data_IF_303221705536
#
_entry.id   IF_303221705536
#
_cell.length_a   1.000
_cell.length_b   1.000
_cell.length_c   1.000
_cell.angle_alpha   90.00
_cell.angle_beta   90.00
_cell.angle_gamma   90.00
#
_symmetry.space_group_name_H-M   'P 1'
#
loop_
_entity.id
_entity.type
_entity.pdbx_description
1 polymer ?
#
# COMPACT_ATOMS: atom_id res chain seq x y z
N UNK A 1 5.99 5.57 -31.80
CA UNK A 1 5.80 4.59 -30.50
C UNK A 1 4.64 4.48 -29.92
N UNK A 2 4.31 3.64 -28.67
CA UNK A 2 2.56 3.56 -28.29
C UNK A 2 2.53 5.00 -28.39
N UNK A 3 3.16 5.62 -27.75
CA UNK A 3 2.55 6.86 -26.80
C UNK A 3 2.17 7.86 -28.13
N UNK A 4 2.89 7.59 -29.35
CA UNK A 4 2.46 8.33 -30.81
C UNK A 4 1.08 7.43 -31.05
N UNK A 5 1.12 6.52 -30.61
CA UNK A 5 -0.60 6.09 -31.54
C UNK A 5 -1.67 6.09 -30.60
N UNK A 6 -1.47 6.07 -29.17
CA UNK A 6 -2.37 6.74 -28.31
C UNK A 6 -3.09 7.94 -27.77
N UNK A 7 -1.78 8.59 -27.98
CA UNK A 7 -2.28 10.35 -28.33
C UNK A 7 -1.87 11.07 -26.70
N UNK A 8 -1.06 12.34 -26.81
CA UNK A 8 -0.65 13.14 -25.81
C UNK A 8 -1.59 13.89 -25.18
N UNK A 9 -1.86 14.03 -23.58
CA UNK A 9 -2.38 14.72 -23.23
C UNK A 9 -1.56 16.15 -23.44
N UNK A 10 -1.35 16.98 -23.82
CA UNK A 10 -1.45 18.47 -23.71
C UNK A 10 -1.60 19.16 -22.76
N UNK A 11 -0.98 20.08 -22.25
CA UNK A 11 -1.59 20.86 -21.16
C UNK A 11 -2.62 21.67 -21.66
N UNK A 12 -2.94 21.81 -23.21
CA UNK A 12 -3.86 23.04 -23.82
C UNK A 12 -5.50 22.34 -23.54
N UNK A 13 -5.48 21.22 -23.16
CA UNK A 13 -6.86 20.64 -23.38
C UNK A 13 -7.37 20.03 -24.44
N UNK A 14 -6.34 20.16 -25.32
CA UNK A 14 -6.72 19.32 -27.19
C UNK A 14 -5.97 18.51 -26.71
N UNK A 15 -6.66 16.87 -26.75
CA UNK A 15 -6.48 15.59 -26.88
C UNK A 15 -6.06 15.36 -28.31
N UNK A 16 -5.16 15.19 -29.12
CA UNK A 16 -4.52 15.04 -30.36
C UNK A 16 -4.84 12.93 -29.90
N UNK A 17 -6.02 13.18 -31.04
CA UNK A 17 -6.26 11.81 -31.01
C UNK A 17 -4.93 10.58 -31.63
N UNK A 18 -4.69 9.66 -31.24
CA UNK A 18 -3.34 8.56 -31.43
C UNK A 18 -4.23 8.02 -32.56
N UNK A 19 -2.61 7.83 -33.63
CA UNK A 19 -3.11 6.47 -34.61
C UNK A 19 -4.27 5.80 -34.79
N UNK A 20 -3.83 5.08 -33.69
CA UNK A 20 -5.06 4.02 -33.31
C UNK A 20 -6.88 4.49 -33.02
N UNK A 21 -6.73 5.60 -32.69
CA UNK A 21 -8.37 6.23 -32.69
C UNK A 21 -8.64 7.22 -34.14
N UNK A 22 -7.39 7.65 -34.44
CA UNK A 22 -7.60 8.08 -36.00
C UNK A 22 -7.87 7.03 -37.10
N UNK A 23 -7.26 5.96 -37.04
CA UNK A 23 -7.42 4.86 -37.53
C UNK A 23 -8.84 3.90 -37.33
N UNK A 24 -9.18 4.11 -36.02
CA UNK A 24 -10.67 3.27 -35.90
C UNK A 24 -11.30 3.64 -36.80
N UNK A 25 -11.99 4.47 -37.46
CA UNK A 25 -13.27 4.56 -38.11
C UNK A 25 -12.63 3.97 -39.69
N UNK A 26 -11.62 3.92 -40.28
CA UNK A 26 -11.23 3.53 -41.19
C UNK A 26 -11.42 1.65 -41.11
N UNK A 27 -10.72 1.23 -40.07
CA UNK A 27 -10.29 -0.23 -40.00
C UNK A 27 -11.02 -1.15 -40.01
N UNK A 28 -12.41 -0.39 -40.20
CA UNK A 28 -14.05 -1.60 -39.85
C UNK A 28 -13.76 -2.40 -38.90
N UNK A 29 -13.01 -2.40 -38.28
CA UNK A 29 -12.96 -3.44 -36.81
C UNK A 29 -14.30 -3.65 -36.16
N UNK A 30 -14.89 -5.10 -36.77
CA UNK A 30 -15.82 -5.73 -36.03
C UNK A 30 -16.00 -5.75 -34.55
N UNK A 31 -14.87 -6.02 -33.83
CA UNK A 31 -14.17 -6.08 -32.55
C UNK A 31 -12.96 -5.42 -31.99
N UNK A 32 -14.35 -3.88 -31.73
CA UNK A 32 -12.73 -2.73 -31.11
C UNK A 32 -12.30 -3.54 -29.58
N UNK A 33 -13.20 -4.75 -29.64
CA UNK A 33 -13.08 -4.91 -27.97
C UNK A 33 -11.87 -6.33 -27.91
N UNK A 34 -12.12 -6.89 -29.40
CA UNK A 34 -10.53 -7.37 -29.52
C UNK A 34 -9.66 -6.85 -29.77
N UNK A 35 -9.17 -5.90 -30.26
CA UNK A 35 -7.96 -4.97 -30.68
C UNK A 35 -7.64 -4.77 -29.09
N UNK A 36 -8.14 -4.10 -28.34
CA UNK A 36 -8.34 -3.66 -27.31
C UNK A 36 -7.84 -4.80 -26.17
N UNK A 37 -8.60 -5.82 -26.23
CA UNK A 37 -7.96 -7.22 -25.67
C UNK A 37 -6.54 -7.35 -25.66
N UNK A 38 -6.42 -7.87 -27.22
CA UNK A 38 -5.00 -8.41 -27.54
C UNK A 38 -3.83 -7.71 -27.65
N UNK A 39 -3.96 -6.81 -28.63
CA UNK A 39 -2.69 -5.74 -28.80
C UNK A 39 -2.44 -4.87 -27.80
N UNK A 40 -3.52 -3.98 -27.45
CA UNK A 40 -3.56 -2.82 -26.09
C UNK A 40 -2.72 -3.78 -24.50
N UNK A 41 -3.42 -4.91 -24.05
CA UNK A 41 -2.84 -6.01 -23.07
C UNK A 41 -1.42 -6.02 -23.57
N UNK A 42 -1.00 -6.84 -24.87
CA UNK A 42 0.27 -7.49 -24.85
C UNK A 42 1.63 -5.95 -24.93
N UNK A 43 0.96 -4.90 -25.25
CA UNK A 43 1.51 -3.57 -25.18
C UNK A 43 1.83 -3.10 -23.91
N UNK A 44 0.92 -3.47 -22.75
CA UNK A 44 0.64 -2.81 -21.54
C UNK A 44 1.87 -3.76 -20.50
N UNK A 45 1.87 -5.32 -21.00
CA UNK A 45 2.78 -6.35 -20.47
C UNK A 45 3.98 -5.65 -20.90
N UNK A 46 4.35 -5.43 -22.22
CA UNK A 46 5.35 -5.33 -22.03
C UNK A 46 6.07 -3.69 -21.69
N UNK A 47 5.21 -3.04 -21.19
CA UNK A 47 5.77 -1.45 -20.66
C UNK A 47 5.75 -1.97 -18.75
N UNK A 48 5.17 -3.37 -18.39
CA UNK A 48 5.44 -4.01 -17.28
C UNK A 48 6.88 -4.05 -17.61
N UNK A 49 7.38 -5.08 -18.56
CA UNK A 49 8.48 -6.03 -18.78
C UNK A 49 9.93 -4.83 -18.77
N UNK A 50 9.56 -3.60 -19.50
CA UNK A 50 10.46 -2.36 -19.76
C UNK A 50 10.88 -1.60 -18.54
N UNK A 51 9.75 -1.94 -17.38
CA UNK A 51 9.62 -0.90 -16.09
C UNK A 51 9.16 0.19 -16.11
N UNK A 52 8.28 0.41 -17.15
CA UNK A 52 7.61 1.79 -17.89
C UNK A 52 5.71 1.76 -17.19
N UNK A 53 6.20 1.79 -16.09
CA UNK A 53 5.12 1.43 -15.16
C UNK A 53 3.96 2.46 -15.42
N UNK A 54 3.66 3.66 -15.75
CA UNK A 54 2.59 5.24 -15.91
C UNK A 54 2.30 4.47 -17.76
N UNK A 55 3.12 4.12 -18.78
CA UNK A 55 2.49 3.77 -19.52
C UNK A 55 1.94 2.24 -19.53
N UNK A 56 1.88 1.54 -18.49
CA UNK A 56 1.30 0.00 -18.82
C UNK A 56 0.04 0.54 -17.79
N UNK A 57 0.15 1.09 -17.22
CA UNK A 57 -1.38 1.70 -15.92
C UNK A 57 -2.48 2.74 -17.13
N UNK A 58 -1.92 3.17 -17.92
CA UNK A 58 -2.51 3.83 -18.87
C UNK A 58 -3.35 3.12 -19.92
N UNK A 59 -2.31 1.91 -20.26
CA UNK A 59 -3.08 1.13 -21.82
C UNK A 59 -3.74 0.12 -20.95
N UNK A 60 -3.77 -0.74 -19.62
CA UNK A 60 -4.30 -1.61 -19.36
C UNK A 60 -5.97 -0.84 -18.39
N UNK A 61 -5.97 0.89 -18.29
CA UNK A 61 -7.35 1.37 -17.95
C UNK A 61 -7.88 1.55 -19.49
N UNK A 62 -7.03 1.74 -20.26
CA UNK A 62 -7.51 2.23 -21.91
C UNK A 62 -8.45 0.62 -22.57
N UNK A 63 -7.88 -0.72 -21.46
CA UNK A 63 -8.55 -1.77 -22.46
C UNK A 63 -9.88 -2.31 -21.11
N UNK A 64 -9.81 -1.39 -20.43
CA UNK A 64 -10.79 -1.67 -19.19
C UNK A 64 -10.24 -2.76 -18.02
N UNK A 65 -9.24 -3.01 -17.91
CA UNK A 65 -8.75 -4.23 -17.05
C UNK A 65 -8.02 -3.34 -15.55
N UNK A 66 -9.42 -3.23 -15.30
CA UNK A 66 -9.33 -2.37 -13.58
C UNK A 66 -8.46 -2.91 -12.07
N UNK A 67 -8.69 -4.32 -12.64
CA UNK A 67 -8.06 -5.34 -11.68
C UNK A 67 -6.74 -5.60 -12.34
N UNK A 68 -6.18 -5.44 -13.38
CA UNK A 68 -4.71 -5.97 -13.63
C UNK A 68 -3.74 -4.20 -13.26
N UNK A 69 -4.98 -3.09 -13.07
CA UNK A 69 -4.27 -1.58 -13.07
C UNK A 69 -4.28 -2.07 -11.72
N UNK A 70 -4.59 -2.14 -10.95
CA UNK A 70 -4.50 -2.56 -9.40
C UNK A 70 -3.55 -3.36 -9.18
N UNK A 71 -3.79 -4.49 -9.57
CA UNK A 71 -2.88 -5.24 -9.11
C UNK A 71 -1.36 -4.82 -9.47
N UNK A 72 -0.97 -4.14 -11.04
CA UNK A 72 0.31 -4.08 -10.73
C UNK A 72 0.67 -2.35 -10.15
N UNK A 73 -0.17 -1.58 -9.71
CA UNK A 73 0.03 -0.57 -8.71
C UNK A 73 -0.03 -1.03 -7.09
N UNK A 74 -0.81 -2.26 -6.42
CA UNK A 74 0.12 -3.05 -5.38
C UNK A 74 1.16 -3.12 -5.41
N UNK A 75 1.69 -4.02 -6.59
CA UNK A 75 3.14 -4.51 -6.96
C UNK A 75 4.30 -3.63 -6.16
N UNK A 76 3.99 -2.48 -7.05
CA UNK A 76 4.66 -1.24 -7.17
C UNK A 76 4.55 -0.65 -5.44
N UNK A 77 3.54 -0.57 -5.07
CA UNK A 77 2.94 0.32 -3.85
C UNK A 77 4.27 -0.72 -2.79
N UNK A 78 3.85 -2.19 -2.54
CA UNK A 78 4.06 -3.31 -2.12
C UNK A 78 5.85 -2.98 -1.86
N UNK A 79 6.35 -2.76 -3.37
CA UNK A 79 7.96 -2.93 -3.35
C UNK A 79 8.38 -1.70 -3.04
N UNK A 80 8.12 -0.53 -2.57
CA UNK A 80 8.14 1.07 -2.12
C UNK A 80 7.72 1.19 -0.53
N UNK A 81 6.95 0.01 0.12
CA UNK A 81 6.32 0.41 0.47
C UNK A 81 7.28 1.41 2.69
N UNK A 82 8.22 0.93 2.27
CA UNK A 82 9.31 1.06 3.01
C UNK A 82 10.13 2.34 2.77
N UNK A 83 10.41 3.02 1.28
CA UNK A 83 10.94 3.74 1.30
C UNK A 83 10.30 4.86 1.93
N UNK A 84 10.84 6.74 1.75
CA UNK A 84 10.37 7.50 2.54
C UNK A 84 9.69 8.22 0.92
N UNK A 85 8.22 8.31 1.45
CA UNK A 85 7.51 9.65 0.60
C UNK A 85 7.42 10.33 1.26
N UNK A 86 7.39 11.92 0.37
CA UNK A 86 7.10 12.91 1.23
C UNK A 86 6.08 12.86 0.74
N UNK A 87 4.64 13.06 1.88
CA UNK A 87 3.59 12.69 1.87
C UNK A 87 2.93 13.93 3.00
N UNK A 88 3.60 15.25 3.30
CA UNK A 88 3.55 16.40 4.25
C UNK A 88 2.09 17.07 3.99
N UNK A 89 1.58 16.47 2.67
CA UNK A 89 -0.29 17.19 2.69
C UNK A 89 -0.74 15.27 1.77
N UNK A 90 -0.85 14.87 2.74
CA UNK A 90 -1.60 13.07 2.20
C UNK A 90 -3.11 13.42 2.07
N UNK A 91 -3.34 14.84 2.40
CA UNK A 91 -5.43 15.04 1.42
C UNK A 91 -4.73 16.02 0.28
N UNK A 92 -3.65 16.15 -0.14
CA UNK A 92 -3.73 17.52 -1.27
C UNK A 92 -4.46 16.68 -2.41
N UNK A 93 -5.01 17.71 -3.31
CA UNK A 93 -5.83 17.33 -4.35
C UNK A 93 -4.21 17.17 -5.22
N UNK A 94 -3.99 15.92 -6.64
CA UNK A 94 -3.13 15.83 -7.16
C UNK A 94 -3.40 17.30 -8.46
N UNK A 95 -1.97 18.27 -7.88
CA UNK A 95 -1.59 19.53 -9.33
C UNK A 95 -0.91 18.66 -9.66
N UNK A 96 -1.48 18.91 -10.96
CA UNK A 96 -0.71 19.05 -12.17
C UNK A 96 0.76 20.15 -12.59
N UNK A 97 1.81 19.82 -12.22
CA UNK A 97 3.49 20.34 -13.00
C UNK A 97 3.77 20.97 -11.67
N UNK A 98 3.97 20.64 -10.42
CA UNK A 98 4.50 21.20 -9.91
C UNK A 98 5.83 19.76 -8.83
N UNK A 99 7.06 20.02 -8.91
CA UNK A 99 8.36 19.35 -8.45
C UNK A 99 8.95 17.78 -8.79
N UNK A 100 9.89 17.35 -8.84
CA UNK A 100 10.12 16.25 -9.33
C UNK A 100 9.95 15.60 -7.70
N UNK A 101 8.89 14.73 -8.08
CA UNK A 101 8.82 14.06 -7.51
C UNK A 101 9.36 12.54 -6.78
N UNK A 102 9.46 12.14 -5.59
CA UNK A 102 10.23 10.87 -5.47
C UNK A 102 9.41 9.96 -5.89
N UNK A 103 9.60 8.71 -6.88
CA UNK A 103 8.82 7.62 -7.58
C UNK A 103 7.85 7.26 -6.74
N UNK A 104 8.61 6.71 -5.59
CA UNK A 104 7.16 6.72 -4.33
C UNK A 104 5.93 7.45 -3.86
N UNK A 105 6.55 8.82 -3.77
CA UNK A 105 5.39 9.82 -4.13
C UNK A 105 4.85 9.91 -5.26
N UNK A 106 5.20 9.73 -6.16
CA UNK A 106 4.40 9.88 -7.24
C UNK A 106 3.41 8.54 -7.60
N UNK A 107 3.80 7.37 -6.70
CA UNK A 107 3.36 5.81 -7.18
C UNK A 107 1.98 5.65 -5.88
N UNK A 108 1.82 6.40 -4.80
CA UNK A 108 1.04 6.85 -4.13
C UNK A 108 -0.14 7.75 -4.10
N UNK A 109 0.37 9.01 -4.90
CA UNK A 109 -0.54 9.90 -5.65
C UNK A 109 -1.54 9.31 -6.16
N UNK A 110 -0.67 8.59 -7.59
CA UNK A 110 -1.52 7.73 -8.90
C UNK A 110 -2.70 6.62 -8.41
N UNK A 111 -2.15 5.89 -6.77
CA UNK A 111 -2.59 4.99 -6.66
C UNK A 111 -4.14 5.19 -5.83
N UNK A 112 -3.87 6.56 -5.25
CA UNK A 112 -4.78 6.96 -4.36
C UNK A 112 -5.80 7.59 -5.57
N UNK A 113 -4.91 8.67 -6.60
CA UNK A 113 -6.46 9.20 -7.94
C UNK A 113 -7.46 7.98 -8.61
N UNK A 114 -6.62 6.50 -8.69
CA UNK A 114 -6.61 5.71 -9.61
C UNK A 114 -8.01 5.02 -8.67
N UNK A 115 -7.60 4.43 -6.88
CA UNK A 115 -8.43 4.55 -6.74
C UNK A 115 -9.89 5.04 -6.57
N UNK A 116 -10.03 6.21 -5.94
CA UNK A 116 -10.79 7.24 -5.96
C UNK A 116 -11.81 7.27 -7.07
N UNK A 117 -11.45 7.17 -8.26
CA UNK A 117 -11.80 6.87 -9.37
C UNK A 117 -12.52 5.80 -9.83
N UNK A 118 -12.26 4.99 -9.57
CA UNK A 118 -12.96 3.07 -9.49
C UNK A 118 -13.67 3.52 -8.38
N UNK A 119 -13.75 4.29 -7.12
CA UNK A 119 -14.79 4.03 -6.12
C UNK A 119 -15.93 4.81 -6.72
N UNK A 120 -15.19 6.12 -7.00
CA UNK A 120 -16.39 6.68 -7.69
C UNK A 120 -17.51 5.95 -8.72
N UNK A 121 -16.99 5.29 -9.48
CA UNK A 121 -17.46 4.81 -10.72
C UNK A 121 -18.54 3.71 -10.26
N UNK A 122 -18.29 3.16 -8.90
CA UNK A 122 -18.73 1.90 -8.40
C UNK A 122 -18.47 0.62 -8.48
N UNK A 123 -17.22 0.51 -8.86
CA UNK A 123 -16.18 -0.91 -8.94
C UNK A 123 -15.59 -1.34 -7.54
N UNK A 124 -16.26 -2.25 -7.56
CA UNK A 124 -15.32 -3.13 -5.95
C UNK A 124 -14.39 -4.23 -6.55
N UNK A 125 -13.66 -4.63 -5.73
CA UNK A 125 -12.82 -5.74 -6.06
C UNK A 125 -11.54 -5.94 -4.89
N UNK A 126 -10.89 -7.21 -4.68
CA UNK A 126 -10.37 -7.39 -3.93
C UNK A 126 -8.83 -6.79 -4.10
N UNK A 127 -8.83 -6.21 -5.35
CA UNK A 127 -7.77 -5.96 -5.31
C UNK A 127 -7.67 -4.68 -4.59
N UNK A 128 -8.91 -3.42 -4.67
CA UNK A 128 -9.03 -1.92 -4.27
C UNK A 128 -8.48 -2.41 -2.90
N UNK A 129 -9.29 -3.59 -2.44
CA UNK A 129 -8.94 -3.79 -0.62
C UNK A 129 -7.61 -3.71 -0.24
N UNK A 130 -6.34 -4.56 -1.55
CA UNK A 130 -5.38 -4.79 -1.14
C UNK A 130 -4.31 -2.93 -1.50
N UNK A 131 -4.87 -2.83 -2.13
CA UNK A 131 -4.61 -1.03 -2.18
C UNK A 131 -4.93 -0.24 -0.98
N UNK A 132 -6.52 -0.05 -0.60
CA UNK A 132 -6.34 0.66 0.43
C UNK A 132 -5.31 -0.08 2.10
N UNK A 133 -5.32 -1.23 2.07
CA UNK A 133 -4.66 -1.52 3.10
C UNK A 133 -3.05 -1.24 3.07
N UNK A 134 -2.08 -0.92 1.72
CA UNK A 134 -1.00 -1.01 1.16
C UNK A 134 -0.79 0.51 1.04
N UNK A 135 -1.83 1.20 1.09
CA UNK A 135 -1.59 2.98 1.21
C UNK A 135 -1.86 3.32 2.69
N UNK A 136 -2.56 2.31 3.50
CA UNK A 136 -2.95 2.95 4.86
C UNK A 136 -1.29 2.45 5.51
N UNK A 137 -0.33 1.54 5.03
CA UNK A 137 0.72 0.78 5.79
C UNK A 137 1.33 1.97 5.67
N UNK A 138 1.37 2.46 3.89
CA UNK A 138 2.57 3.77 3.73
C UNK A 138 2.34 5.01 4.55
N UNK A 139 0.88 4.87 4.42
CA UNK A 139 0.40 6.35 5.56
C UNK A 139 1.17 6.28 7.51
N UNK A 140 0.93 4.89 8.03
CA UNK A 140 1.69 4.42 8.93
C UNK A 140 2.97 4.79 8.79
N UNK A 141 3.71 4.35 8.30
CA UNK A 141 5.25 4.33 7.89
C UNK A 141 6.02 5.80 7.74
N UNK A 142 4.96 6.60 6.94
CA UNK A 142 5.45 7.91 6.83
C UNK A 142 4.84 8.85 8.50
N UNK A 143 3.89 8.30 9.18
CA UNK A 143 3.37 8.99 10.33
C UNK A 143 4.53 8.71 11.31
N UNK A 144 5.08 7.23 11.03
CA UNK A 144 5.84 6.87 12.14
C UNK A 144 7.35 7.85 11.70
N UNK A 145 7.64 8.06 10.74
CA UNK A 145 8.86 8.52 10.21
C UNK A 145 8.99 10.01 10.89
N UNK A 146 8.11 10.66 10.61
CA UNK A 146 7.25 12.23 10.98
C UNK A 146 7.37 12.38 12.51
N UNK A 147 7.41 11.25 13.49
CA UNK A 147 7.41 10.56 15.31
C UNK A 147 5.74 11.02 15.20
N UNK A 148 5.27 11.06 14.52
CA UNK A 148 3.47 11.17 15.02
C UNK A 148 2.77 9.90 15.70
N UNK A 149 3.54 9.11 16.68
CA UNK A 149 3.78 7.91 16.86
C UNK A 149 2.24 7.47 17.46
N UNK A 150 1.55 8.65 18.23
CA UNK A 150 0.04 8.27 18.00
C UNK A 150 -1.11 7.72 17.14
N UNK A 151 -0.85 9.01 15.98
CA UNK A 151 -1.53 8.78 14.81
C UNK A 151 -0.95 7.32 14.21
N UNK A 152 0.00 7.28 14.01
CA UNK A 152 0.92 5.97 13.50
C UNK A 152 0.02 4.74 13.88
N UNK A 153 -0.18 4.40 15.22
CA UNK A 153 -0.94 3.70 16.04
C UNK A 153 -2.33 3.54 15.29
N UNK A 154 -2.75 4.49 15.28
CA UNK A 154 -4.06 4.32 15.25
C UNK A 154 -4.44 4.08 13.42
N UNK A 155 -3.62 4.41 12.66
CA UNK A 155 -3.81 3.73 11.69
C UNK A 155 -3.48 2.54 11.34
N UNK A 156 -2.73 1.33 11.93
CA UNK A 156 -2.00 0.31 11.99
C UNK A 156 -3.49 -0.48 12.51
N UNK A 157 -4.09 0.21 14.00
CA UNK A 157 -5.18 -0.36 14.46
C UNK A 157 -6.47 -0.49 13.40
N UNK A 158 -6.60 0.84 12.85
CA UNK A 158 -7.97 0.96 11.55
C UNK A 158 -7.50 -0.47 10.33
N UNK A 159 -6.60 -0.37 10.26
CA UNK A 159 -6.19 -1.33 8.98
C UNK A 159 -6.56 -3.31 9.59
N UNK A 160 -6.56 -3.49 10.69
CA UNK A 160 -6.90 -4.73 10.86
C UNK A 160 -5.85 -5.98 10.45
N UNK A 161 -5.00 -5.70 10.02
CA UNK A 161 -3.97 -6.43 9.57
C UNK A 161 -3.20 -7.06 10.72
N UNK A 162 -3.00 -6.44 11.36
CA UNK A 162 -1.97 -6.93 12.49
C UNK A 162 -2.86 -6.68 13.71
N UNK A 163 -2.78 -7.72 15.04
CA UNK A 163 -3.48 -8.08 16.33
C UNK A 163 -3.43 -7.31 17.06
N UNK A 164 -3.83 -5.94 16.89
CA UNK A 164 -3.27 -4.87 17.71
C UNK A 164 -4.48 -3.82 18.61
N UNK A 165 -5.75 -4.29 17.69
CA UNK A 165 -7.12 -4.27 18.37
C UNK A 165 -7.19 -5.05 19.60
N UNK A 166 -8.42 -4.67 20.33
CA UNK A 166 -8.78 -5.64 21.57
C UNK A 166 -9.30 -7.06 20.87
N UNK A 167 -10.06 -6.87 20.34
CA UNK A 167 -10.49 -8.38 19.61
C UNK A 167 -9.59 -9.19 19.01
N UNK A 168 -8.96 -8.90 18.62
CA UNK A 168 -7.58 -10.35 18.15
C UNK A 168 -7.11 -10.54 19.01
N UNK A 169 -7.02 -10.08 20.06
CA UNK A 169 -5.52 -10.42 21.09
C UNK A 169 -6.53 -10.59 22.07
N UNK A 170 -7.35 -10.82 21.94
CA UNK A 170 -8.49 -11.16 23.51
C UNK A 170 -8.03 -12.54 23.62
N UNK A 171 -7.60 -13.36 23.39
CA UNK A 171 -7.23 -15.01 23.56
C UNK A 171 -6.28 -15.30 22.16
N UNK A 172 -5.51 -16.56 22.37
CA UNK A 172 -4.66 -17.22 21.83
C UNK A 172 -5.02 -17.55 21.13
N UNK A 173 -6.88 -17.86 20.47
CA UNK A 173 -6.87 -18.08 19.38
C UNK A 173 -7.79 -17.11 18.49
N UNK A 174 -7.81 -15.97 19.00
CA UNK A 174 -8.19 -15.13 18.17
C UNK A 174 -6.67 -14.46 17.23
N UNK A 175 -5.70 -14.65 17.89
CA UNK A 175 -4.38 -14.30 17.20
C UNK A 175 -3.91 -15.18 16.36
N UNK A 176 -4.19 -16.88 16.54
CA UNK A 176 -4.39 -17.57 15.61
C UNK A 176 -4.68 -17.42 14.24
N UNK A 177 -6.32 -17.46 14.56
CA UNK A 177 -7.26 -16.95 13.56
C UNK A 177 -6.70 -15.62 12.80
N UNK A 178 -5.99 -14.88 13.43
CA UNK A 178 -5.36 -13.54 12.56
C UNK A 178 -4.18 -14.11 11.73
N UNK A 179 -3.02 -14.74 12.56
CA UNK A 179 -2.24 -15.47 11.91
C UNK A 179 -2.41 -16.13 10.47
N UNK A 180 -3.54 -17.02 10.56
CA UNK A 180 -4.22 -18.25 9.70
C UNK A 180 -4.51 -17.08 8.38
N UNK A 181 -5.46 -15.97 8.62
CA UNK A 181 -6.28 -14.87 7.19
C UNK A 181 -4.68 -13.76 7.21
N UNK A 182 -3.95 -13.61 7.82
CA UNK A 182 -2.91 -12.89 7.46
C UNK A 182 -2.47 -13.84 5.62
N UNK A 183 -2.23 -15.54 6.22
CA UNK A 183 -1.71 -16.26 5.17
C UNK A 183 -2.25 -16.02 3.50
N UNK A 184 -3.32 -15.49 3.84
CA UNK A 184 -4.60 -15.06 2.57
C UNK A 184 -4.30 -14.07 1.91
N UNK A 185 -3.47 -12.88 2.56
CA UNK A 185 -3.07 -11.80 1.96
C UNK A 185 -2.46 -11.82 0.52
N UNK A 186 -2.35 -10.78 0.41
CA UNK A 186 -1.78 -10.18 -1.14
C UNK A 186 0.04 -10.49 -1.06
N UNK A 187 0.56 -10.83 -1.99
CA UNK A 187 1.92 -11.18 -2.16
C UNK A 187 2.85 -9.59 -1.71
N UNK A 188 2.11 -8.68 -2.03
CA UNK A 188 2.63 -7.34 -2.02
C UNK A 188 2.52 -6.46 -0.81
N UNK A 189 1.34 -7.31 0.13
CA UNK A 189 1.93 -7.29 1.65
C UNK A 189 2.78 -8.37 2.59
N UNK A 190 2.49 -9.84 2.28
CA UNK A 190 3.07 -10.33 3.14
C UNK A 190 4.55 -10.04 2.47
N UNK A 191 5.30 -10.24 1.35
CA UNK A 191 6.58 -9.55 1.28
C UNK A 191 7.26 -8.55 2.37
N UNK A 192 6.71 -7.82 3.26
CA UNK A 192 7.17 -6.53 3.41
C UNK A 192 6.53 -7.25 4.80
N UNK A 193 6.04 -8.37 5.55
CA UNK A 193 5.72 -8.68 7.05
C UNK A 193 6.68 -8.38 7.51
N UNK A 194 8.16 -8.71 7.29
CA UNK A 194 9.08 -8.31 8.45
C UNK A 194 9.40 -7.14 8.90
N UNK A 195 9.03 -6.13 8.07
CA UNK A 195 9.23 -4.37 8.32
C UNK A 195 8.17 -3.84 8.70
N UNK A 196 6.98 -4.25 8.10
CA UNK A 196 5.63 -4.44 9.01
C UNK A 196 5.45 -4.22 10.50
N UNK A 197 5.95 -5.80 10.85
CA UNK A 197 6.29 -6.06 12.46
C UNK A 197 7.45 -5.28 13.07
N UNK A 198 8.36 -5.21 12.50
CA UNK A 198 9.32 -4.23 13.30
C UNK A 198 9.50 -3.28 13.36
N UNK A 199 8.67 -2.19 12.15
CA UNK A 199 8.12 -0.87 12.57
C UNK A 199 6.94 -1.16 13.43
N UNK A 200 5.57 -1.55 13.20
CA UNK A 200 4.74 -1.87 14.67
C UNK A 200 5.49 -1.94 15.97
N UNK A 201 6.51 -2.75 16.55
CA UNK A 201 7.33 -2.85 17.32
C UNK A 201 8.13 -1.68 18.01
N UNK A 202 9.16 -1.09 16.81
CA UNK A 202 9.27 0.10 16.98
C UNK A 202 8.38 0.97 17.70
N UNK A 203 7.53 1.12 16.72
CA UNK A 203 6.25 2.16 17.67
C UNK A 203 5.73 1.77 18.53
N UNK A 204 5.44 0.75 19.01
CA UNK A 204 5.37 0.74 20.56
C UNK A 204 5.94 0.75 21.76
N UNK A 205 7.42 0.31 21.21
CA UNK A 205 8.26 0.52 21.89
C UNK A 205 8.49 2.24 22.61
N UNK A 206 8.67 3.26 21.55
CA UNK A 206 8.89 4.27 21.31
C UNK A 206 7.39 4.78 22.46
N UNK A 207 6.24 4.83 22.02
CA UNK A 207 5.52 5.04 22.87
C UNK A 207 5.63 4.89 24.30
N UNK A 208 5.60 3.70 24.64
CA UNK A 208 5.64 2.99 26.35
C UNK A 208 7.12 3.65 26.46
N UNK A 209 8.60 3.79 26.02
CA UNK A 209 9.55 5.12 26.44
C UNK A 209 8.88 6.56 26.77
N UNK A 210 8.16 6.87 26.20
CA UNK A 210 7.33 8.30 25.76
C UNK A 210 7.03 8.53 27.19
N UNK A 211 5.89 7.47 27.34
CA UNK A 211 4.90 7.48 28.58
C UNK A 211 5.50 6.69 29.88
N UNK A 212 6.48 6.35 30.15
CA UNK A 212 7.39 5.54 31.12
C UNK A 212 7.93 6.96 31.91
N UNK A 213 8.90 7.80 30.72
CA UNK A 213 9.36 9.30 30.78
C UNK A 213 8.71 10.55 31.16
N UNK A 214 7.24 10.43 31.16
CA UNK A 214 5.83 11.35 31.51
C UNK A 214 6.08 11.37 32.91
N UNK A 215 6.31 9.96 34.20
CA UNK A 215 5.74 9.95 35.61
C UNK A 215 4.23 10.44 36.06
N UNK A 216 3.31 10.12 34.96
CA UNK A 216 2.58 10.12 35.49
C UNK A 216 1.45 9.01 35.71
N UNK A 217 0.85 8.91 36.99
CA UNK A 217 -0.20 7.84 37.25
C UNK A 217 -1.05 7.25 36.60
N UNK A 218 -1.64 7.97 36.30
CA UNK A 218 -2.66 7.94 35.15
C UNK A 218 -2.17 6.87 33.58
N UNK A 219 -0.59 6.82 33.71
CA UNK A 219 -0.21 6.30 32.27
C UNK A 219 -0.24 4.72 32.56
N UNK A 220 -0.68 3.94 33.93
CA UNK A 220 -0.34 2.61 33.90
C UNK A 220 -1.28 1.94 33.04
N UNK A 221 -2.46 2.00 32.79
CA UNK A 221 -3.39 1.62 32.10
C UNK A 221 -3.03 1.25 30.61
N UNK A 222 -2.22 2.64 29.92
CA UNK A 222 -1.82 2.65 28.82
C UNK A 222 -0.17 2.21 28.62
N UNK A 223 0.20 2.26 29.24
CA UNK A 223 1.35 1.32 29.63
C UNK A 223 0.77 -0.51 29.46
N UNK A 224 0.29 -0.86 30.48
CA UNK A 224 -0.26 -2.41 30.26
C UNK A 224 -0.83 -2.70 28.65
N UNK A 225 -1.65 -1.62 28.28
CA UNK A 225 -1.82 -2.08 26.81
C UNK A 225 -0.89 -1.73 25.39
N UNK A 226 -0.05 -1.28 25.78
CA UNK A 226 1.10 -1.01 24.80
C UNK A 226 1.67 -2.75 24.78
N UNK A 227 2.22 -3.12 26.02
CA UNK A 227 2.37 -4.26 26.77
C UNK A 227 1.90 -5.69 25.98
N UNK A 228 0.64 -5.42 26.32
CA UNK A 228 -0.55 -6.48 25.77
C UNK A 228 -0.34 -6.22 24.12
N UNK A 229 -0.64 -5.02 23.40
CA UNK A 229 -0.41 -5.20 22.04
C UNK A 229 1.28 -5.60 21.56
N UNK A 230 2.32 -4.85 22.45
CA UNK A 230 3.14 -5.94 21.60
C UNK A 230 3.60 -7.74 21.94
N UNK A 231 3.33 -8.14 23.15
CA UNK A 231 2.83 -9.51 23.38
C UNK A 231 2.13 -10.82 21.79
N UNK A 232 1.11 -9.89 22.05
CA UNK A 232 0.12 -9.91 21.19
C UNK A 232 0.82 -10.28 19.78
N UNK A 233 1.67 -9.19 19.76
CA UNK A 233 2.13 -8.95 18.27
C UNK A 233 3.64 -9.76 17.72
N UNK A 234 4.11 -10.47 19.21
CA UNK A 234 5.42 -11.20 19.33
C UNK A 234 4.75 -12.54 19.03
N UNK A 235 3.42 -12.87 19.52
CA UNK A 235 3.05 -14.18 19.40
C UNK A 235 2.38 -14.40 18.13
N UNK A 236 1.52 -13.38 17.62
CA UNK A 236 1.25 -13.63 16.04
C UNK A 236 2.63 -14.02 15.19
N UNK A 237 3.73 -13.17 15.46
CA UNK A 237 4.67 -13.39 14.39
C UNK A 237 5.64 -14.39 14.68
N UNK A 238 5.35 -15.26 15.52
CA UNK A 238 5.83 -16.32 16.01
C UNK A 238 5.14 -17.77 15.20
N UNK A 239 3.85 -17.41 15.07
CA UNK A 239 2.60 -18.28 14.23
C UNK A 239 2.77 -18.02 12.95
N UNK A 240 3.69 -16.91 12.42
CA UNK A 240 3.30 -16.88 10.98
C UNK A 240 4.58 -17.81 10.57
N UNK A 241 4.68 -18.32 9.60
CA UNK A 241 5.61 -19.59 8.93
C UNK A 241 6.64 -18.64 8.31
N UNK A 242 6.81 -17.27 8.31
CA UNK A 242 7.36 -16.61 7.25
C UNK A 242 9.06 -16.52 8.19
N UNK A 243 9.79 -16.82 6.77
CA UNK A 243 11.12 -16.71 6.75
C UNK A 243 11.74 -15.13 7.57
N UNK A 244 11.42 -14.60 8.83
CA UNK A 244 12.37 -13.26 9.40
C UNK A 244 13.57 -13.35 8.73
N UNK A 245 14.60 -12.92 8.80
CA UNK A 245 16.01 -12.40 8.87
C UNK A 245 16.36 -12.70 10.73
N UNK A 246 17.42 -13.66 10.94
CA UNK A 246 17.67 -13.59 11.98
C UNK A 246 18.52 -12.05 12.56
N UNK A 247 18.68 -11.36 11.82
CA UNK A 247 18.85 -9.53 12.31
C UNK A 247 17.13 -9.54 12.87
N UNK A 248 16.10 -9.59 12.54
CA UNK A 248 14.66 -9.03 12.48
C UNK A 248 14.43 -9.48 13.36
N UNK A 249 14.79 -11.22 13.95
CA UNK A 249 14.39 -11.99 15.15
C UNK A 249 14.86 -11.14 16.58
N UNK A 250 16.65 -10.57 16.07
CA UNK A 250 17.32 -10.70 17.09
C UNK A 250 16.75 -8.82 17.75
N UNK A 251 16.11 -7.62 16.66
CA UNK A 251 15.79 -6.67 16.90
C UNK A 251 14.26 -7.07 17.82
N UNK A 252 13.80 -7.61 17.28
CA UNK A 252 12.12 -8.17 17.58
C UNK A 252 12.30 -8.35 19.14
N UNK A 253 13.59 -9.35 19.03
CA UNK A 253 13.32 -10.48 21.06
C UNK A 253 13.98 -8.81 21.89
N UNK A 254 15.00 -7.83 21.49
CA UNK A 254 15.47 -7.23 22.12
C UNK A 254 14.48 -6.04 21.92
N UNK A 255 13.39 -5.05 21.22
CA UNK A 255 12.15 -4.96 21.67
C UNK A 255 11.40 -5.54 22.69
N UNK A 256 10.56 -6.70 22.74
CA UNK A 256 10.37 -7.32 23.62
C UNK A 256 10.47 -7.31 24.63
N UNK A 257 11.80 -7.27 25.32
CA UNK A 257 12.67 -7.40 26.71
C UNK A 257 12.09 -5.60 27.11
N UNK A 258 12.31 -5.03 26.56
CA UNK A 258 12.26 -3.16 26.68
C UNK A 258 10.72 -2.84 27.18
N UNK A 259 9.53 -3.73 26.80
CA UNK A 259 8.00 -3.74 26.24
C UNK A 259 7.74 -4.20 27.83
N UNK A 260 8.56 -5.13 28.35
CA UNK A 260 8.16 -6.22 29.53
C UNK A 260 8.20 -5.19 30.16
#
# INVERSE_FOLDING_TARGET
CIRDSLGDIRSDNLMTRGLIEQAGPLLHLADRSLLLSKIVHVAAEQCVQEQRMTDAILLFNYAQERDTVMSVLNRELGALLMEPADLSDWTAPLQEGTLPLTSSTHIVLLARAVLANYEQQGHTSGQMDVCRTLLGLKQAASLYRSEQLTSALQVLESLHVLPLDTESRKDVVSITRKAESFKLYDDSITMNFSDIVLMAMNLLYKLHQSLKESMERTNSVVLFEYQSQARALMMWAGMLRFRMSNETYCQLTRLDVFVR
#
